data_IF_375872625567
#
_entry.id   IF_375872625567
#
_cell.length_a   1.000
_cell.length_b   1.000
_cell.length_c   1.000
_cell.angle_alpha   90.00
_cell.angle_beta   90.00
_cell.angle_gamma   90.00
#
_symmetry.space_group_name_H-M   'P 1'
#
loop_
_entity.id
_entity.type
_entity.pdbx_description
1 polymer ?
#
# COMPACT_ATOMS: atom_id res chain seq x y z
N UNK A 1 -23.81 -21.66 -34.96
CA UNK A 1 -23.32 -23.37 -35.24
C UNK A 1 -22.04 -23.36 -34.02
N UNK A 2 -22.12 -23.91 -32.79
CA UNK A 2 -21.34 -24.12 -31.87
C UNK A 2 -20.51 -25.09 -32.04
N UNK A 3 -19.26 -24.92 -32.82
CA UNK A 3 -18.16 -25.61 -32.87
C UNK A 3 -17.88 -26.02 -31.12
N UNK A 4 -18.04 -27.74 -31.33
CA UNK A 4 -17.63 -28.04 -29.36
C UNK A 4 -16.32 -27.38 -28.82
N UNK A 5 -17.01 -27.67 -27.52
CA UNK A 5 -16.10 -26.89 -26.44
C UNK A 5 -14.78 -27.18 -26.10
N UNK A 6 -14.46 -28.19 -27.01
CA UNK A 6 -13.08 -29.25 -26.49
C UNK A 6 -11.99 -29.24 -27.83
N UNK A 7 -12.48 -27.59 -28.73
CA UNK A 7 -11.42 -27.17 -29.50
C UNK A 7 -11.52 -25.96 -29.81
N UNK A 8 -12.07 -25.29 -28.61
CA UNK A 8 -11.55 -23.70 -28.31
C UNK A 8 -10.39 -23.20 -28.13
N UNK A 9 -9.48 -22.35 -28.69
CA UNK A 9 -8.68 -21.53 -28.12
C UNK A 9 -8.58 -21.96 -26.99
N UNK A 10 -9.24 -21.16 -25.86
CA UNK A 10 -8.93 -21.33 -24.52
C UNK A 10 -8.51 -22.75 -24.01
N UNK A 11 -9.37 -23.63 -24.14
CA UNK A 11 -9.52 -24.59 -23.78
C UNK A 11 -8.18 -25.54 -24.70
N UNK A 12 -7.61 -25.33 -25.46
CA UNK A 12 -6.30 -26.03 -25.93
C UNK A 12 -5.49 -25.35 -25.32
N UNK A 13 -5.42 -23.99 -25.20
CA UNK A 13 -4.00 -23.07 -24.63
C UNK A 13 -3.70 -23.49 -23.19
N UNK A 14 -5.11 -23.75 -22.67
CA UNK A 14 -5.19 -24.01 -21.14
C UNK A 14 -4.82 -25.64 -20.32
N UNK A 15 -5.39 -26.19 -21.60
CA UNK A 15 -4.89 -27.72 -21.01
C UNK A 15 -3.18 -27.76 -21.56
N UNK A 16 -2.84 -26.95 -22.21
CA UNK A 16 -1.58 -27.58 -22.53
C UNK A 16 -0.41 -25.94 -22.86
N UNK A 17 -0.90 -25.64 -21.43
CA UNK A 17 0.02 -24.20 -21.26
C UNK A 17 1.27 -24.96 -20.83
N UNK A 18 1.73 -25.86 -20.16
CA UNK A 18 2.94 -26.10 -20.02
C UNK A 18 3.69 -26.30 -21.10
N UNK A 19 2.99 -26.91 -22.12
CA UNK A 19 3.84 -27.39 -23.17
C UNK A 19 4.19 -26.13 -24.19
N UNK A 20 3.15 -25.18 -24.25
CA UNK A 20 3.21 -24.38 -24.52
C UNK A 20 4.63 -23.25 -24.04
N UNK A 21 5.31 -23.28 -22.84
CA UNK A 21 6.07 -22.86 -22.12
C UNK A 21 7.45 -23.45 -21.96
N UNK A 22 7.46 -24.83 -22.01
CA UNK A 22 8.22 -25.98 -22.52
C UNK A 22 8.61 -25.11 -23.78
N UNK A 23 8.44 -25.14 -24.70
CA UNK A 23 8.43 -24.43 -25.78
C UNK A 23 8.93 -23.26 -25.83
N UNK A 24 8.70 -22.38 -25.25
CA UNK A 24 8.73 -20.89 -24.99
C UNK A 24 10.63 -20.81 -24.53
N UNK A 25 10.61 -21.52 -24.01
CA UNK A 25 12.25 -21.73 -22.75
C UNK A 25 12.78 -21.88 -24.21
N UNK A 26 12.92 -22.93 -24.94
CA UNK A 26 13.88 -23.47 -26.28
C UNK A 26 13.03 -24.29 -26.92
N UNK A 27 13.65 -24.32 -28.26
CA UNK A 27 13.28 -25.25 -29.16
C UNK A 27 13.33 -26.96 -28.71
N UNK A 28 12.36 -27.45 -28.51
CA UNK A 28 12.61 -29.03 -28.40
C UNK A 28 11.92 -30.00 -29.14
N UNK A 29 12.18 -31.16 -29.31
CA UNK A 29 11.74 -32.43 -29.82
C UNK A 29 10.89 -33.47 -28.89
N UNK A 30 10.53 -34.05 -29.17
CA UNK A 30 9.29 -35.00 -28.80
C UNK A 30 9.84 -35.98 -27.13
N UNK A 31 10.63 -36.48 -27.79
CA UNK A 31 11.60 -37.12 -26.63
C UNK A 31 12.09 -36.26 -25.45
N UNK A 32 12.62 -34.57 -25.75
CA UNK A 32 12.63 -33.88 -24.53
C UNK A 32 11.41 -33.07 -23.78
N UNK A 33 10.40 -33.15 -24.89
CA UNK A 33 9.13 -32.97 -24.62
C UNK A 33 8.54 -33.96 -23.19
N UNK A 34 8.63 -35.20 -23.43
CA UNK A 34 8.12 -36.45 -22.79
C UNK A 34 9.21 -36.06 -21.00
N UNK A 35 10.18 -35.80 -21.57
CA UNK A 35 11.47 -35.80 -20.20
C UNK A 35 10.65 -34.89 -19.66
N UNK A 36 10.89 -33.07 -19.98
CA UNK A 36 10.81 -32.11 -19.44
C UNK A 36 9.49 -32.22 -18.43
N UNK A 37 8.35 -32.44 -19.35
CA UNK A 37 7.33 -32.66 -18.67
C UNK A 37 6.33 -33.91 -18.03
N UNK A 38 7.45 -34.94 -17.39
CA UNK A 38 6.88 -36.15 -17.66
C UNK A 38 5.55 -36.83 -17.54
N UNK A 39 5.54 -37.22 -19.00
CA UNK A 39 4.49 -37.54 -19.39
C UNK A 39 4.60 -38.33 -20.72
N UNK A 40 3.52 -39.28 -21.02
CA UNK A 40 4.04 -40.23 -21.87
C UNK A 40 3.75 -39.80 -23.38
N UNK A 41 4.74 -40.66 -23.92
CA UNK A 41 4.62 -40.64 -25.34
C UNK A 41 3.44 -40.00 -26.57
N UNK A 42 1.99 -40.88 -25.88
CA UNK A 42 0.62 -40.84 -26.63
C UNK A 42 -0.01 -39.12 -26.13
N UNK A 43 0.62 -38.61 -24.72
CA UNK A 43 0.14 -37.46 -24.69
C UNK A 43 1.09 -36.20 -24.95
N UNK A 44 2.63 -36.32 -25.29
CA UNK A 44 3.30 -35.56 -26.07
C UNK A 44 2.67 -35.36 -28.20
N UNK A 45 2.27 -36.62 -28.14
CA UNK A 45 2.00 -36.47 -29.77
C UNK A 45 0.50 -36.11 -29.98
N UNK A 46 -0.34 -36.39 -29.24
CA UNK A 46 -1.45 -36.09 -28.91
C UNK A 46 -1.31 -33.85 -28.68
N UNK A 47 -0.86 -33.83 -27.41
CA UNK A 47 -0.64 -32.01 -27.39
C UNK A 47 0.28 -31.77 -28.37
N UNK A 48 0.97 -31.98 -29.31
CA UNK A 48 1.97 -31.75 -30.06
C UNK A 48 0.89 -31.51 -31.51
N UNK A 49 0.20 -32.25 -31.98
CA UNK A 49 -1.08 -32.49 -32.61
C UNK A 49 -1.94 -31.13 -32.25
N UNK A 50 -2.81 -30.98 -31.09
CA UNK A 50 -3.46 -30.26 -30.61
C UNK A 50 -2.93 -28.91 -31.20
N UNK A 51 -1.73 -28.49 -30.74
CA UNK A 51 -1.29 -27.48 -31.04
C UNK A 51 -0.50 -26.71 -32.38
N UNK A 52 -0.19 -27.70 -33.21
CA UNK A 52 0.08 -27.85 -34.39
C UNK A 52 -1.34 -27.43 -34.82
N UNK A 53 -2.83 -28.28 -35.05
CA UNK A 53 -3.48 -27.58 -35.77
C UNK A 53 -3.99 -26.13 -35.41
N UNK A 54 -4.15 -26.13 -34.24
CA UNK A 54 -4.42 -24.81 -33.72
C UNK A 54 -3.09 -23.50 -34.05
N UNK A 55 -2.44 -23.92 -34.87
CA UNK A 55 -1.29 -22.72 -35.47
C UNK A 55 -0.63 -22.19 -34.12
N UNK A 56 -0.18 -22.83 -33.08
CA UNK A 56 0.36 -22.18 -32.26
C UNK A 56 2.06 -23.00 -31.99
N UNK A 57 2.14 -23.64 -32.35
CA UNK A 57 3.27 -24.39 -32.50
C UNK A 57 4.06 -24.54 -33.82
N UNK A 58 5.07 -24.63 -34.58
CA UNK A 58 5.48 -25.29 -35.48
C UNK A 58 6.44 -25.99 -35.71
N UNK A 59 6.85 -26.80 -36.62
CA UNK A 59 7.82 -28.04 -36.71
C UNK A 59 8.79 -27.58 -37.18
N UNK A 60 10.31 -27.16 -36.79
CA UNK A 60 11.80 -27.77 -38.00
C UNK A 60 12.56 -28.23 -37.37
N UNK A 61 13.10 -29.17 -38.54
CA UNK A 61 13.95 -30.25 -37.96
C UNK A 61 13.94 -30.59 -36.84
N UNK A 62 12.62 -31.18 -36.94
CA UNK A 62 12.06 -31.94 -35.84
C UNK A 62 12.08 -31.64 -34.16
N UNK A 63 12.15 -30.23 -34.26
CA UNK A 63 11.92 -29.42 -32.64
C UNK A 63 11.03 -28.69 -33.09
N UNK A 64 10.09 -28.44 -32.28
CA UNK A 64 8.86 -27.51 -32.17
C UNK A 64 8.90 -25.91 -31.62
N UNK A 65 8.48 -25.18 -32.36
CA UNK A 65 8.71 -23.83 -31.51
C UNK A 65 7.16 -22.94 -31.70
N UNK A 66 6.93 -21.89 -30.80
CA UNK A 66 5.76 -21.18 -30.60
C UNK A 66 5.67 -19.76 -32.17
N UNK A 67 4.66 -20.00 -32.34
CA UNK A 67 4.14 -18.77 -33.47
C UNK A 67 4.03 -17.89 -32.60
N UNK A 68 3.55 -16.63 -33.61
CA UNK A 68 3.38 -15.63 -32.56
C UNK A 68 2.25 -15.48 -32.29
N UNK A 69 1.21 -16.45 -33.00
CA UNK A 69 -0.06 -16.58 -32.21
C UNK A 69 -0.41 -17.78 -30.55
N UNK A 70 0.65 -18.42 -30.62
CA UNK A 70 1.39 -19.21 -29.71
C UNK A 70 1.79 -18.52 -28.62
N UNK A 71 2.96 -17.43 -28.99
CA UNK A 71 3.38 -16.48 -27.41
C UNK A 71 2.40 -16.03 -27.18
N UNK A 72 1.56 -14.86 -28.39
CA UNK A 72 0.52 -14.37 -27.85
C UNK A 72 -0.41 -14.95 -26.82
N UNK A 73 -0.54 -15.99 -27.12
CA UNK A 73 -1.97 -16.75 -26.37
C UNK A 73 -1.64 -17.49 -25.30
N UNK A 74 -0.01 -17.44 -25.00
CA UNK A 74 0.73 -18.41 -23.55
C UNK A 74 0.61 -16.86 -22.88
N UNK A 75 1.18 -15.92 -23.25
CA UNK A 75 1.23 -14.29 -22.44
C UNK A 75 -0.37 -14.03 -22.05
N UNK A 76 -1.13 -14.23 -23.13
CA UNK A 76 -2.46 -13.80 -22.16
C UNK A 76 -3.55 -14.55 -21.51
N UNK A 77 -2.98 -16.05 -21.30
CA UNK A 77 -2.95 -17.36 -20.38
C UNK A 77 -1.94 -17.04 -18.90
N UNK A 78 -1.20 -16.50 -19.09
CA UNK A 78 -0.58 -15.89 -18.25
C UNK A 78 -0.66 -14.77 -17.13
N UNK A 79 -1.06 -14.06 -18.44
CA UNK A 79 -1.72 -12.23 -17.42
C UNK A 79 -3.25 -12.79 -16.88
N UNK A 80 -3.75 -13.61 -17.69
CA UNK A 80 -5.18 -14.38 -16.82
C UNK A 80 -4.97 -15.11 -15.39
N UNK A 81 -4.08 -15.66 -15.46
CA UNK A 81 -3.48 -16.18 -14.27
C UNK A 81 -2.89 -15.80 -13.25
N UNK A 82 -2.11 -15.00 -13.95
CA UNK A 82 -1.53 -13.82 -12.54
C UNK A 82 -2.76 -12.75 -12.07
N UNK A 83 -3.78 -12.25 -13.11
CA UNK A 83 -4.73 -11.50 -12.00
C UNK A 83 -5.89 -12.25 -11.47
N UNK A 84 -5.72 -13.53 -11.81
CA UNK A 84 -6.98 -14.75 -10.93
C UNK A 84 -6.08 -14.71 -9.10
N UNK A 85 -4.85 -14.76 -9.34
CA UNK A 85 -4.10 -14.88 -8.31
C UNK A 85 -3.85 -13.87 -7.38
N UNK A 86 -3.75 -12.56 -7.90
CA UNK A 86 -3.55 -10.64 -7.52
C UNK A 86 -4.67 -10.94 -6.89
N UNK A 87 -6.13 -11.36 -7.71
CA UNK A 87 -7.63 -11.26 -6.79
C UNK A 87 -7.53 -12.06 -5.76
N UNK A 88 -7.15 -13.37 -6.11
CA UNK A 88 -7.37 -13.96 -4.66
C UNK A 88 -6.44 -14.03 -3.30
N UNK A 89 -5.12 -13.21 -3.91
CA UNK A 89 -4.31 -12.36 -2.57
C UNK A 89 -5.07 -11.66 -1.93
N UNK A 90 -5.40 -10.47 -3.17
CA UNK A 90 -6.41 -9.45 -2.35
C UNK A 90 -7.56 -9.25 -1.68
N UNK A 91 -8.09 -10.47 -2.10
CA UNK A 91 -9.94 -11.09 -1.61
C UNK A 91 -10.19 -10.65 -0.41
N UNK A 92 -9.62 -10.81 0.35
CA UNK A 92 -10.47 -10.61 1.62
C UNK A 92 -10.12 -9.24 2.15
N UNK A 93 -9.33 -8.29 1.61
CA UNK A 93 -9.76 -6.81 1.36
C UNK A 93 -10.60 -6.48 0.68
N UNK A 94 -10.74 -6.95 -0.47
CA UNK A 94 -11.55 -6.33 -1.41
C UNK A 94 -12.96 -6.65 -1.45
N UNK A 95 -13.45 -8.03 -1.14
CA UNK A 95 -14.59 -8.37 -0.46
C UNK A 95 -15.07 -7.10 0.32
N UNK A 96 -14.65 -6.42 1.08
CA UNK A 96 -15.15 -5.80 2.01
C UNK A 96 -15.39 -4.34 1.80
N UNK A 97 -14.55 -3.86 0.38
CA UNK A 97 -14.95 -2.68 0.38
C UNK A 97 -16.61 -2.38 -0.76
N UNK A 98 -16.84 -1.53 -0.55
CA UNK A 98 -17.81 -0.81 -1.33
C UNK A 98 -17.31 -1.32 -2.84
N UNK A 99 -19.05 -1.53 -3.49
CA UNK A 99 -19.07 -2.34 -4.91
C UNK A 99 -18.83 -1.48 -5.87
N UNK A 100 -19.34 -0.30 -5.60
CA UNK A 100 -18.89 1.09 -6.71
C UNK A 100 -17.50 2.17 -6.35
N UNK A 101 -17.02 1.94 -5.28
CA UNK A 101 -16.03 2.31 -5.18
C UNK A 101 -15.28 2.72 -6.72
N UNK A 102 -14.60 4.03 -6.41
CA UNK A 102 -13.88 4.61 -7.96
C UNK A 102 -12.34 3.83 -7.54
N UNK A 103 -11.88 2.93 -7.97
CA UNK A 103 -10.54 2.46 -8.39
C UNK A 103 -10.20 1.71 -9.50
N UNK A 104 -10.20 2.51 -10.64
CA UNK A 104 -9.55 1.36 -12.30
C UNK A 104 -8.66 0.56 -11.36
N UNK A 105 -9.03 -0.71 -12.52
CA UNK A 105 -8.67 -2.38 -12.49
C UNK A 105 -7.24 -2.03 -13.11
N UNK A 106 -6.87 -0.64 -13.78
CA UNK A 106 -5.28 -0.63 -14.03
C UNK A 106 -4.31 -0.21 -12.62
N UNK A 107 -5.22 0.09 -11.74
CA UNK A 107 -4.03 0.45 -10.17
C UNK A 107 -4.23 -1.10 -9.65
N UNK A 108 -5.00 -1.94 -10.05
CA UNK A 108 -5.19 -3.30 -9.00
C UNK A 108 -4.04 -4.32 -10.06
N UNK A 109 -3.74 -3.81 -11.31
CA UNK A 109 -3.05 -4.61 -11.55
C UNK A 109 -1.54 -5.00 -11.27
N UNK A 110 -1.13 -6.07 -10.84
CA UNK A 110 0.23 -6.52 -9.91
C UNK A 110 0.03 -5.50 -8.32
N UNK A 111 -1.23 -5.15 -8.10
CA UNK A 111 -0.80 -4.51 -6.92
C UNK A 111 -0.43 -5.33 -5.15
N UNK A 112 0.05 -4.84 -4.51
CA UNK A 112 0.22 -5.70 -3.42
C UNK A 112 -0.77 -4.67 -2.16
N UNK A 113 -1.42 -6.32 -1.46
CA UNK A 113 -2.34 -5.59 -0.63
C UNK A 113 -2.03 -6.16 0.97
N UNK A 114 -2.10 -5.25 1.59
CA UNK A 114 -1.96 -5.30 3.17
C UNK A 114 -3.16 -4.89 3.99
N UNK A 115 -3.93 -5.63 4.91
CA UNK A 115 -4.95 -5.87 5.44
C UNK A 115 -4.70 -5.75 6.99
N UNK A 116 -5.76 -5.12 7.31
CA UNK A 116 -5.59 -5.06 8.90
C UNK A 116 -5.72 -6.05 9.61
N UNK A 117 -4.59 -6.48 10.98
CA UNK A 117 -4.94 -8.00 11.34
C UNK A 117 -5.91 -7.54 12.95
N UNK A 118 -6.74 -8.34 13.13
CA UNK A 118 -7.39 -7.96 14.34
C UNK A 118 -6.50 -7.40 15.92
N UNK A 119 -5.37 -8.44 15.59
CA UNK A 119 -4.25 -8.65 16.81
C UNK A 119 -3.44 -7.23 16.64
N UNK A 120 -2.81 -6.68 15.95
CA UNK A 120 -2.38 -5.41 15.50
C UNK A 120 -3.06 -4.99 14.20
N UNK A 121 -4.13 -4.24 14.44
CA UNK A 121 -4.50 -3.41 13.17
C UNK A 121 -3.88 -2.43 12.46
N UNK A 122 -2.97 -1.38 13.51
CA UNK A 122 -2.32 -0.51 13.22
C UNK A 122 -0.89 -0.57 12.26
N UNK A 123 -0.39 -1.94 12.70
CA UNK A 123 0.75 -2.09 12.17
C UNK A 123 0.82 -1.77 10.54
N UNK A 124 -0.16 -2.03 9.34
CA UNK A 124 -0.59 -1.55 8.21
C UNK A 124 -0.18 -0.17 7.81
N UNK A 125 -0.04 0.91 8.67
CA UNK A 125 -0.36 1.93 8.14
C UNK A 125 1.76 2.25 7.89
N UNK A 126 2.17 1.35 9.03
CA UNK A 126 4.06 1.36 8.30
C UNK A 126 4.21 1.21 7.15
N UNK A 127 3.59 0.54 6.26
CA UNK A 127 3.87 0.77 4.86
C UNK A 127 3.73 1.71 4.20
N UNK A 128 2.78 2.92 4.81
CA UNK A 128 2.65 4.52 4.50
C UNK A 128 4.03 4.84 4.98
N UNK A 129 4.18 4.75 5.91
CA UNK A 129 5.31 5.22 6.54
C UNK A 129 6.94 5.16 6.05
N UNK A 130 6.85 3.57 5.66
CA UNK A 130 8.38 3.33 4.99
C UNK A 130 8.20 3.86 3.60
N UNK A 131 6.87 4.18 2.21
CA UNK A 131 7.15 4.52 1.11
C UNK A 131 7.66 6.14 1.71
N UNK A 132 7.07 6.68 2.86
CA UNK A 132 7.66 8.41 2.46
C UNK A 132 8.77 8.68 3.00
N UNK A 133 9.21 7.71 4.60
CA UNK A 133 10.89 7.68 5.03
C UNK A 133 11.93 8.26 3.73
N UNK A 134 11.73 7.05 2.63
CA UNK A 134 12.82 7.56 1.34
C UNK A 134 12.51 8.54 0.53
N UNK A 135 11.06 9.56 0.80
CA UNK A 135 10.94 10.02 -0.55
C UNK A 135 11.04 11.37 -0.50
N UNK A 136 11.43 11.76 -1.94
CA UNK A 136 11.76 12.96 -1.99
C UNK A 136 10.58 14.19 -2.08
N UNK A 137 9.75 13.20 -2.71
CA UNK A 137 8.22 14.24 -3.18
C UNK A 137 7.40 13.43 -2.97
N UNK A 138 6.39 13.63 -1.70
CA UNK A 138 5.10 13.07 -1.04
C UNK A 138 3.92 14.18 -1.76
N UNK A 139 2.78 13.40 -2.36
CA UNK A 139 1.61 14.16 -2.77
C UNK A 139 0.46 13.23 -2.11
N UNK A 140 -0.25 13.19 -1.33
CA UNK A 140 -1.35 13.01 -0.75
C UNK A 140 -2.55 13.51 -0.80
N UNK A 141 -3.60 12.85 -0.76
CA UNK A 141 -5.36 13.14 -0.39
C UNK A 141 -5.40 12.54 0.55
N UNK A 142 -5.84 13.14 1.79
CA UNK A 142 -6.81 12.18 2.60
C UNK A 142 -8.26 12.75 3.25
N UNK A 143 -9.14 12.11 2.92
CA UNK A 143 -10.84 12.05 3.11
C UNK A 143 -10.66 12.11 4.92
N UNK A 144 -9.91 11.26 5.58
CA UNK A 144 -10.06 11.26 6.80
C UNK A 144 -8.39 11.16 7.68
N UNK A 145 -8.42 12.11 8.43
CA UNK A 145 -7.67 12.06 9.57
C UNK A 145 -7.37 11.26 10.37
N UNK A 146 -6.22 10.43 10.17
CA UNK A 146 -5.90 9.18 11.69
C UNK A 146 -5.29 9.93 12.50
N UNK A 147 -5.68 10.44 13.63
CA UNK A 147 -5.36 11.61 14.58
C UNK A 147 -4.08 10.80 15.33
N UNK A 148 -3.84 9.69 15.33
CA UNK A 148 -2.89 8.47 16.29
C UNK A 148 -1.55 8.78 15.71
N UNK A 149 -1.68 9.02 14.23
CA UNK A 149 -0.69 9.23 13.36
C UNK A 149 -0.24 10.59 12.87
N UNK A 150 -0.63 11.67 13.21
CA UNK A 150 -0.33 12.80 12.66
C UNK A 150 1.03 13.25 13.05
N UNK A 151 1.08 13.16 14.40
CA UNK A 151 2.73 13.64 14.78
C UNK A 151 3.96 13.28 14.46
N UNK A 152 3.61 11.14 14.43
CA UNK A 152 4.66 10.52 13.00
C UNK A 152 4.84 11.14 11.99
N UNK A 153 3.67 10.93 10.69
CA UNK A 153 3.61 12.11 9.83
C UNK A 153 3.96 13.18 9.41
N UNK A 154 4.25 14.25 10.56
CA UNK A 154 4.54 15.25 10.84
C UNK A 154 6.06 14.68 11.07
N UNK A 155 6.73 14.22 11.68
CA UNK A 155 8.12 13.63 11.77
C UNK A 155 8.52 13.60 10.38
N UNK A 156 8.02 12.65 10.27
CA UNK A 156 8.71 11.83 9.27
C UNK A 156 9.00 13.04 7.68
N UNK A 157 7.53 13.66 7.66
CA UNK A 157 8.09 14.53 6.40
C UNK A 157 8.64 15.67 6.72
N UNK A 158 8.86 16.00 7.93
CA UNK A 158 9.46 17.42 8.02
C UNK A 158 11.04 17.19 8.41
N UNK A 159 11.05 16.24 8.80
CA UNK A 159 12.84 15.81 9.59
C UNK A 159 13.31 15.31 8.08
N UNK A 160 12.63 14.76 7.44
CA UNK A 160 13.58 13.48 6.53
C UNK A 160 13.73 15.35 4.98
N UNK A 161 13.03 16.08 4.61
CA UNK A 161 13.39 17.03 4.32
C UNK A 161 12.14 16.54 2.88
N UNK A 162 11.25 15.92 2.70
CA UNK A 162 10.19 15.57 2.04
C UNK A 162 9.66 16.78 1.64
N UNK A 163 8.87 16.89 0.43
CA UNK A 163 8.48 18.31 -0.16
C UNK A 163 6.72 17.49 0.20
N UNK A 164 6.44 18.12 0.52
CA UNK A 164 5.12 17.63 1.21
C UNK A 164 4.03 18.57 0.45
N UNK A 165 3.01 18.22 -0.78
CA UNK A 165 1.85 18.32 -1.04
C UNK A 165 0.37 17.38 -1.02
N UNK A 166 -0.10 18.41 -0.25
CA UNK A 166 -1.00 17.42 0.33
C UNK A 166 -2.77 18.05 0.57
N UNK A 167 -3.10 17.59 -0.05
CA UNK A 167 -4.53 17.74 0.41
C UNK A 167 -6.01 17.53 1.44
N UNK A 168 -6.30 18.26 2.20
CA UNK A 168 -6.99 17.23 3.14
C UNK A 168 -8.21 17.82 3.53
N UNK A 169 -9.44 16.85 3.63
CA UNK A 169 -11.00 17.64 3.09
C UNK A 169 -11.03 18.41 4.04
N UNK A 170 -11.79 19.53 3.88
CA UNK A 170 -12.58 20.71 4.93
C UNK A 170 -13.16 19.70 5.81
N UNK A 171 -13.66 19.07 6.23
CA UNK A 171 -14.32 18.84 7.37
C UNK A 171 -13.62 18.38 8.34
N UNK A 172 -12.26 17.48 7.80
CA UNK A 172 -10.95 17.32 8.75
C UNK A 172 -10.08 18.73 9.20
N UNK A 173 -10.39 19.30 8.20
CA UNK A 173 -9.54 21.00 9.13
C UNK A 173 -10.02 21.48 9.86
N UNK A 174 -11.23 21.59 9.78
CA UNK A 174 -12.28 22.13 10.68
C UNK A 174 -12.35 21.48 11.78
N UNK A 175 -12.45 20.22 11.87
CA UNK A 175 -12.12 19.23 13.02
C UNK A 175 -10.70 19.61 13.58
N UNK A 176 -9.63 19.42 12.69
CA UNK A 176 -8.43 19.76 13.78
C UNK A 176 -8.18 20.92 14.15
N UNK A 177 -8.38 22.35 13.64
CA UNK A 177 -8.79 23.22 13.82
C UNK A 177 -9.52 23.81 15.28
N UNK A 178 -10.25 22.76 15.62
CA UNK A 178 -11.22 22.53 16.78
C UNK A 178 -11.08 21.94 17.57
N UNK A 179 -10.13 20.96 17.43
CA UNK A 179 -9.55 19.88 18.58
C UNK A 179 -8.30 20.62 19.16
N UNK A 180 -8.05 21.60 20.80
CA UNK A 180 -7.05 21.68 21.10
C UNK A 180 -5.97 21.30 20.83
N UNK A 181 -5.66 19.94 21.45
CA UNK A 181 -4.43 18.78 21.32
C UNK A 181 -3.93 18.74 20.01
N UNK A 182 -4.86 18.52 18.80
CA UNK A 182 -4.11 18.55 17.34
C UNK A 182 -3.81 19.76 16.49
N UNK A 183 -4.58 20.85 17.44
CA UNK A 183 -4.37 22.20 16.18
C UNK A 183 -2.88 22.90 16.09
N UNK A 184 -2.02 22.67 17.50
CA UNK A 184 -0.98 23.32 17.51
C UNK A 184 -0.05 22.84 16.66
N UNK A 185 0.38 21.36 16.69
CA UNK A 185 0.81 20.40 15.58
C UNK A 185 0.68 20.67 14.10
N UNK A 186 -0.96 20.91 13.96
CA UNK A 186 -1.63 20.93 12.52
C UNK A 186 -1.11 22.44 11.85
N UNK A 187 -1.29 23.45 12.75
CA UNK A 187 -0.82 24.91 12.23
C UNK A 187 0.42 25.03 12.25
N UNK A 188 1.79 23.99 12.92
CA UNK A 188 2.58 24.23 12.97
C UNK A 188 3.39 23.38 11.22
N UNK A 189 2.22 22.25 11.20
CA UNK A 189 3.09 21.56 10.17
C UNK A 189 2.59 22.26 8.65
N UNK A 190 1.73 23.14 8.67
CA UNK A 190 0.63 24.07 7.90
C UNK A 190 1.73 25.47 7.73
N UNK A 191 2.48 25.73 8.52
CA UNK A 191 3.60 26.26 8.58
C UNK A 191 5.02 26.29 7.72
N UNK A 192 5.33 24.80 7.56
CA UNK A 192 6.56 24.57 7.64
C UNK A 192 6.87 24.83 5.85
N UNK A 193 8.34 25.36 5.41
CA UNK A 193 8.14 25.75 4.32
C UNK A 193 8.51 24.82 2.89
N UNK A 194 8.67 23.45 3.28
CA UNK A 194 8.39 22.13 2.90
C UNK A 194 7.26 21.88 2.64
N UNK A 195 5.81 21.93 3.27
CA UNK A 195 4.93 21.48 3.45
C UNK A 195 3.60 22.51 2.39
N UNK A 196 3.12 21.82 1.48
CA UNK A 196 1.87 22.91 0.93
C UNK A 196 0.51 22.25 1.41
N UNK A 197 0.13 21.97 2.46
CA UNK A 197 -1.46 21.94 2.39
C UNK A 197 -2.49 22.78 1.58
N UNK A 198 -3.33 21.86 1.82
CA UNK A 198 -4.50 22.36 0.39
C UNK A 198 -5.94 22.25 1.36
N UNK A 199 -7.20 22.19 1.13
CA UNK A 199 -8.70 21.33 1.25
C UNK A 199 -9.22 21.87 0.14
N UNK A 200 -10.30 20.85 0.50
CA UNK A 200 -11.70 21.05 -0.74
C UNK A 200 -12.19 19.77 -0.28
N UNK A 201 -13.71 19.87 -0.53
CA UNK A 201 -14.40 18.42 -0.30
C UNK A 201 -13.69 17.35 -1.10
N UNK A 202 -13.40 16.42 -1.03
CA UNK A 202 -13.20 15.34 -1.36
C UNK A 202 -13.84 14.28 -1.29
N UNK A 203 -14.35 14.34 -3.10
CA UNK A 203 -15.23 13.52 -3.34
C UNK A 203 -15.12 11.40 -3.60
N UNK A 204 -13.88 11.36 -2.95
CA UNK A 204 -14.32 9.98 -2.80
C UNK A 204 -13.36 9.49 -1.09
N UNK A 205 -13.77 8.35 -0.83
CA UNK A 205 -13.79 8.04 0.85
C UNK A 205 -12.31 6.95 1.15
N UNK A 206 -11.57 7.13 0.25
CA UNK A 206 -10.14 6.41 0.46
C UNK A 206 -9.14 7.48 0.89
N UNK A 207 -7.73 7.28 1.26
CA UNK A 207 -6.81 8.01 1.63
C UNK A 207 -5.98 7.85 -0.16
N UNK A 208 -5.50 8.75 -0.69
CA UNK A 208 -4.38 8.41 -1.75
C UNK A 208 -3.14 8.98 -1.14
N UNK A 209 -1.67 7.92 -1.94
CA UNK A 209 -0.82 8.86 -1.76
C UNK A 209 0.07 8.27 -2.88
N UNK A 210 0.92 9.21 -3.32
CA UNK A 210 2.25 9.54 -4.23
C UNK A 210 3.09 9.52 -3.80
N UNK A 211 4.92 8.44 -4.11
CA UNK A 211 6.01 8.87 -3.99
C UNK A 211 6.84 8.84 -4.91
N UNK A 212 7.40 10.38 -5.24
CA UNK A 212 8.65 9.89 -6.15
C UNK A 212 8.31 9.92 -7.78
N UNK A 213 6.98 9.67 -7.62
CA UNK A 213 6.35 9.19 -8.92
C UNK A 213 6.57 7.43 -9.20
N UNK A 214 7.08 7.09 -8.12
CA UNK A 214 7.54 4.89 -8.17
C UNK A 214 7.11 4.37 -7.58
N UNK A 215 6.13 5.08 -6.77
CA UNK A 215 4.83 4.49 -5.85
C UNK A 215 3.64 5.14 -6.08
N UNK A 216 2.21 4.59 -5.44
CA UNK A 216 1.29 5.09 -5.34
C UNK A 216 0.44 3.90 -4.40
N UNK A 217 -0.12 4.34 -3.78
CA UNK A 217 -0.65 3.83 -2.90
C UNK A 217 -2.26 4.23 -2.19
N UNK A 218 -3.02 3.60 -1.74
CA UNK A 218 -4.53 3.81 -1.51
C UNK A 218 -4.85 2.83 -0.09
N UNK A 219 -5.54 3.92 0.95
CA UNK A 219 -5.44 3.75 2.21
C UNK A 219 -7.57 3.45 2.45
N UNK A 220 -7.66 2.30 2.63
CA UNK A 220 -9.09 2.20 2.96
C UNK A 220 -9.20 2.26 4.78
N UNK A 221 -10.60 3.01 5.47
CA UNK A 221 -10.43 3.55 6.78
C UNK A 221 -11.96 2.23 7.37
N UNK A 222 -11.94 1.84 8.46
CA UNK A 222 -12.35 1.67 9.18
C UNK A 222 -12.89 2.25 10.51
N UNK A 223 -13.97 2.57 11.40
CA UNK A 223 -14.43 3.25 12.20
C UNK A 223 -13.46 3.38 13.40
N UNK A 224 -12.73 2.53 13.30
CA UNK A 224 -11.21 2.19 14.31
C UNK A 224 -9.89 2.77 13.92
N UNK A 225 -9.96 2.48 12.80
CA UNK A 225 -8.91 3.61 12.20
C UNK A 225 -8.47 2.98 10.69
N UNK A 226 -7.77 2.41 10.25
CA UNK A 226 -7.25 1.90 8.89
C UNK A 226 -7.99 0.23 8.46
N UNK A 227 -8.52 0.01 7.91
CA UNK A 227 -9.14 -1.44 6.74
C UNK A 227 -7.80 -1.78 6.36
N UNK A 228 -7.13 -1.42 5.03
CA UNK A 228 -6.72 -2.04 4.46
C UNK A 228 -5.64 -0.68 3.73
N UNK A 229 -4.91 -1.64 3.24
CA UNK A 229 -3.67 -0.56 2.13
C UNK A 229 -4.10 -1.92 0.82
N UNK A 230 -3.80 -1.08 -0.42
CA UNK A 230 -3.45 -0.98 -1.71
C UNK A 230 -2.26 -0.56 -2.36
N UNK A 231 -1.08 -0.94 -2.55
CA UNK A 231 0.08 -0.32 -3.15
C UNK A 231 0.60 -1.06 -4.77
N UNK A 232 1.09 -0.02 -5.39
CA UNK A 232 1.30 -0.79 -6.60
C UNK A 232 2.56 0.36 -7.27
N UNK A 233 3.46 -0.05 -7.90
CA UNK A 233 4.62 0.49 -8.64
C UNK A 233 4.52 0.23 -10.13
N UNK A 234 3.75 0.34 -10.74
CA UNK A 234 3.68 0.40 -12.21
C UNK A 234 3.39 1.41 -13.01
N UNK A 235 3.78 2.03 -13.81
CA UNK A 235 3.36 3.32 -14.71
C UNK A 235 2.06 3.75 -14.99
N UNK A 236 1.35 2.81 -15.07
CA UNK A 236 -0.60 2.58 -15.29
C UNK A 236 -0.96 3.04 -13.98
N UNK A 237 -0.60 2.50 -12.97
CA UNK A 237 -1.22 2.61 -11.63
C UNK A 237 -0.39 3.76 -10.92
N UNK A 238 0.55 4.53 -11.60
CA UNK A 238 0.71 5.46 -10.55
C UNK A 238 0.22 7.20 -11.72
N UNK A 239 0.08 6.56 -12.71
CA UNK A 239 -0.23 7.56 -13.57
C UNK A 239 -1.87 7.74 -13.05
N UNK A 240 -2.69 6.62 -12.79
CA UNK A 240 -4.13 6.70 -11.86
C UNK A 240 -4.50 7.49 -11.44
N UNK A 241 -3.00 6.91 -10.47
CA UNK A 241 -3.38 7.39 -8.83
C UNK A 241 -2.86 9.56 -8.95
N UNK A 242 -2.14 10.02 -9.86
CA UNK A 242 -1.83 11.34 -10.17
C UNK A 242 -3.03 11.97 -10.86
N UNK A 243 -4.10 11.16 -11.73
CA UNK A 243 -5.48 11.87 -12.44
C UNK A 243 -6.19 11.55 -11.03
N UNK A 244 -5.91 10.86 -10.06
CA UNK A 244 -7.41 10.97 -9.15
C UNK A 244 -6.40 12.43 -8.55
N UNK A 245 -5.31 12.51 -7.98
CA UNK A 245 -4.71 14.02 -7.64
C UNK A 245 -4.85 14.95 -7.72
N UNK A 246 -4.80 14.99 -9.33
CA UNK A 246 -4.90 16.40 -9.86
C UNK A 246 -6.60 16.42 -10.42
N UNK A 247 -7.54 15.74 -10.18
CA UNK A 247 -8.94 15.85 -10.17
C UNK A 247 -9.42 16.21 -9.07
N UNK A 248 -9.00 16.08 -7.60
CA UNK A 248 -8.83 17.15 -6.44
C UNK A 248 -7.99 18.32 -6.30
N UNK A 249 -6.66 18.36 -6.92
CA UNK A 249 -6.10 19.62 -6.88
C UNK A 249 -6.51 20.78 -7.63
N UNK A 250 -7.94 20.52 -8.71
CA UNK A 250 -8.63 21.46 -9.33
C UNK A 250 -9.64 22.56 -8.60
N UNK A 251 -10.31 21.61 -7.43
CA UNK A 251 -11.18 22.48 -6.57
C UNK A 251 -10.31 22.94 -5.49
N UNK A 252 -9.11 22.49 -5.06
CA UNK A 252 -8.69 22.29 -3.87
C UNK A 252 -7.79 24.07 -3.68
N UNK A 253 -8.22 24.29 -2.89
CA UNK A 253 -7.23 25.76 -1.80
C UNK A 253 -6.45 25.73 -1.09
N UNK A 254 -5.28 26.61 -1.18
CA UNK A 254 -4.20 26.38 -0.32
C UNK A 254 -4.69 26.61 1.34
N UNK A 255 -4.27 26.20 2.32
CA UNK A 255 -4.98 26.56 3.90
C UNK A 255 -3.96 27.66 4.23
N UNK A 256 -4.08 28.83 4.22
CA UNK A 256 -3.60 29.79 4.40
C UNK A 256 -3.96 30.36 6.09
N UNK A 257 -3.50 31.46 6.54
CA UNK A 257 -3.58 32.20 7.72
C UNK A 257 -4.60 32.49 7.97
N UNK A 258 -5.79 32.94 6.94
CA UNK A 258 -6.95 33.36 7.58
C UNK A 258 -7.60 31.87 7.45
N UNK A 259 -7.32 30.68 6.87
CA UNK A 259 -8.00 29.48 7.19
C UNK A 259 -7.51 28.96 9.32
N UNK A 260 -6.34 28.98 9.05
CA UNK A 260 -5.87 28.13 10.48
C UNK A 260 -6.30 29.42 11.91
N UNK A 261 -6.71 30.81 11.15
CA UNK A 261 -7.37 31.49 12.12
C UNK A 261 -8.81 31.72 12.49
N UNK A 262 -9.80 31.60 11.35
CA UNK A 262 -11.23 31.08 11.07
C UNK A 262 -11.78 30.25 11.80
N UNK A 263 -11.32 29.36 12.70
CA UNK A 263 -11.60 28.86 13.89
C UNK A 263 -11.54 29.10 15.66
N UNK A 264 -11.58 30.57 15.77
CA UNK A 264 -11.88 30.86 16.90
C UNK A 264 -13.37 30.68 17.04
N UNK A 265 -14.09 30.49 18.17
CA UNK A 265 -14.95 30.64 17.91
C UNK A 265 -15.60 31.93 19.36
N UNK A 266 -16.41 32.85 18.01
CA UNK A 266 -16.40 34.26 18.59
C UNK A 266 -16.97 34.31 19.93
N UNK A 267 -16.26 34.49 20.81
CA UNK A 267 -16.40 34.53 22.33
C UNK A 267 -16.45 36.57 22.09
N UNK A 268 -17.47 36.70 21.54
CA UNK A 268 -17.23 38.41 21.80
C UNK A 268 -19.47 39.01 21.81
N UNK A 269 -20.06 38.18 22.42
CA UNK A 269 -21.18 38.76 22.73
C UNK A 269 -22.11 37.71 24.12
N UNK A 270 -21.44 37.96 25.79
CA UNK A 270 -22.04 38.35 26.79
C UNK A 270 -20.98 39.41 27.57
N UNK A 271 -21.60 40.51 27.71
CA UNK A 271 -21.76 41.42 28.27
C UNK A 271 -22.50 42.17 28.55
N UNK A 272 -23.94 41.40 29.06
CA UNK A 272 -25.22 41.67 29.23
C UNK A 272 -24.98 41.88 30.57
N UNK A 273 -25.01 43.36 31.54
CA UNK A 273 -24.59 44.07 32.59
C UNK A 273 -25.96 44.06 33.10
N UNK A 274 -26.94 42.95 33.66
CA UNK A 274 -27.70 42.96 34.86
C UNK A 274 -27.15 42.64 36.24
N UNK A 275 -27.59 43.77 37.01
CA UNK A 275 -27.35 44.07 38.13
C UNK A 275 -28.84 43.82 38.53
N UNK A 276 -29.00 42.43 39.32
CA UNK A 276 -29.48 43.24 40.59
C UNK A 276 -29.74 42.14 41.68
N UNK A 277 -29.12 42.77 43.24
CA UNK A 277 -29.73 42.42 44.27
C UNK A 277 -30.70 41.43 44.75
N UNK A 278 -30.42 40.32 45.27
CA UNK A 278 -31.07 39.90 46.78
C UNK A 278 -30.14 38.86 47.55
N UNK A 279 -30.71 39.16 48.90
CA UNK A 279 -29.70 38.57 50.01
C UNK A 279 -30.03 37.31 50.41
N UNK A 280 -29.30 36.71 50.86
CA UNK A 280 -29.51 35.83 52.31
C UNK A 280 -30.80 35.28 52.40
N UNK A 281 -30.54 33.40 52.80
CA UNK A 281 -30.85 32.70 53.97
C UNK A 281 -30.07 31.74 54.33
N UNK A 282 -29.47 31.47 55.37
CA UNK A 282 -29.36 30.10 55.95
C UNK A 282 -30.07 29.20 56.46
N UNK A 283 -29.94 27.76 56.47
CA UNK A 283 -30.07 27.20 57.74
C UNK A 283 -29.58 25.54 57.40
N UNK A 284 -29.09 24.95 58.17
CA UNK A 284 -28.52 23.73 58.17
C UNK A 284 -29.27 22.68 58.51
N UNK A 285 -28.85 21.39 58.24
CA UNK A 285 -29.00 20.09 58.59
C UNK A 285 -29.92 19.03 58.14
N UNK A 286 -29.68 18.09 58.34
CA UNK A 286 -30.02 16.78 58.57
C UNK A 286 -29.72 15.84 57.43
N UNK A 287 -28.59 14.79 58.15
CA UNK A 287 -28.64 13.31 57.35
C UNK A 287 -29.64 12.65 58.08
N UNK A 288 -30.02 11.46 57.82
CA UNK A 288 -29.27 10.16 58.15
C UNK A 288 -29.44 8.81 57.00
N UNK A 289 -28.70 8.55 57.09
CA UNK A 289 -28.20 6.41 57.06
C UNK A 289 -29.14 5.99 55.64
N UNK A 290 -28.42 5.16 54.57
CA UNK A 290 -28.50 4.09 54.15
C UNK A 290 -27.15 3.03 54.52
N UNK A 291 -27.04 2.17 54.94
CA UNK A 291 -25.90 1.09 55.37
C UNK A 291 -26.35 0.18 53.90
N UNK A 292 -25.49 -0.26 53.40
CA UNK A 292 -25.16 -2.09 53.11
C UNK A 292 -23.79 -1.81 52.39
N UNK A 293 -22.60 -2.04 52.43
CA UNK A 293 -21.55 -3.07 52.86
C UNK A 293 -21.29 -4.12 51.97
N UNK A 294 -20.03 -4.30 51.95
CA UNK A 294 -19.17 -5.84 51.01
C UNK A 294 -19.05 -5.51 50.05
N UNK A 295 -17.81 -4.77 49.42
CA UNK A 295 -15.97 -5.78 50.81
C UNK A 295 -15.75 -6.54 49.17
N UNK A 296 -14.40 -5.85 48.28
CA UNK A 296 -13.35 -7.06 48.70
C UNK A 296 -12.23 -6.04 47.78
N UNK A 297 -11.25 -5.81 49.08
CA UNK A 297 -10.08 -5.44 48.66
C UNK A 297 -9.26 -6.62 48.12
N UNK A 298 -8.57 -6.11 47.08
CA UNK A 298 -7.33 -7.46 47.34
C UNK A 298 -6.11 -6.83 46.13
N UNK A 299 -5.03 -6.72 47.22
CA UNK A 299 -4.04 -5.99 47.14
C UNK A 299 -3.14 -5.61 45.47
N UNK A 300 -2.30 -5.07 45.44
CA UNK A 300 -1.01 -4.51 44.86
C UNK A 300 -0.04 -5.58 45.44
N UNK A 301 0.52 -6.51 44.79
CA UNK A 301 1.33 -6.74 44.82
C UNK A 301 2.68 -6.88 43.88
N UNK A 302 3.67 -6.31 43.99
CA UNK A 302 5.39 -6.14 42.94
C UNK A 302 6.04 -7.17 43.60
N UNK A 303 6.73 -7.81 42.54
CA UNK A 303 7.88 -8.57 42.71
C UNK A 303 8.14 -9.37 41.79
N UNK A 304 8.56 -9.36 40.87
CA UNK A 304 10.52 -10.23 41.21
C UNK A 304 11.37 -10.10 39.64
N UNK A 305 12.21 -9.14 39.98
CA UNK A 305 13.26 -9.54 39.60
C UNK A 305 13.97 -10.19 37.83
N UNK A 306 14.12 -9.32 37.27
CA UNK A 306 15.63 -9.36 36.43
C UNK A 306 16.33 -10.73 36.10
N UNK A 307 16.92 -11.27 35.10
CA UNK A 307 17.57 -12.24 34.41
C UNK A 307 18.50 -11.44 33.16
N UNK A 308 19.30 -10.84 33.19
CA UNK A 308 20.17 -10.76 32.10
C UNK A 308 21.76 -11.75 32.13
N UNK A 309 22.08 -12.10 31.60
CA UNK A 309 23.80 -12.36 31.10
C UNK A 309 23.86 -13.79 30.99
N UNK A 310 24.14 -14.53 29.60
CA UNK A 310 25.35 -15.54 29.41
C UNK A 310 25.43 -15.26 28.32
N UNK A 311 27.47 -14.64 27.85
CA UNK A 311 28.04 -14.39 26.97
C UNK A 311 28.46 -15.76 26.45
N UNK A 312 29.15 -16.50 25.62
CA UNK A 312 30.32 -17.51 24.79
C UNK A 312 30.92 -16.69 23.90
N UNK A 313 32.43 -15.89 23.90
CA UNK A 313 33.32 -15.65 23.01
C UNK A 313 33.74 -16.84 22.85
N UNK A 314 34.54 -17.07 22.01
CA UNK A 314 36.13 -17.16 21.10
C UNK A 314 35.74 -18.12 20.09
N UNK A 315 36.53 -18.10 18.90
CA UNK A 315 38.02 -17.87 18.94
C UNK A 315 38.67 -16.93 17.29
N UNK A 316 39.08 -16.52 16.57
CA UNK A 316 40.58 -16.04 16.04
C UNK A 316 41.10 -16.74 14.68
N UNK A 317 41.04 -16.18 14.19
CA UNK A 317 42.13 -16.30 12.90
C UNK A 317 41.94 -17.05 11.46
N UNK A 318 42.46 -15.66 10.53
CA UNK A 318 43.84 -16.02 9.91
C UNK A 318 43.79 -14.61 9.14
N UNK A 319 44.32 -13.88 8.62
CA UNK A 319 45.10 -12.82 7.84
C UNK A 319 45.47 -13.96 6.33
N UNK A 320 45.42 -12.96 5.25
CA UNK A 320 46.33 -12.79 4.37
C UNK A 320 45.65 -12.14 3.30
N UNK A 321 46.71 -10.71 2.59
CA UNK A 321 46.68 -10.48 1.01
C UNK A 321 46.67 -11.31 0.40
N UNK A 322 46.21 -10.91 -0.74
CA UNK A 322 46.54 -10.46 -2.27
C UNK A 322 46.28 -9.24 -3.23
N UNK A 323 47.40 -8.56 -3.32
CA UNK A 323 46.83 -7.44 -4.23
C UNK A 323 48.34 -7.10 -5.33
N UNK A 324 48.52 -7.13 -6.10
CA UNK A 324 49.50 -6.79 -7.11
C UNK A 324 49.39 -7.89 -7.86
N UNK A 325 49.29 -7.98 -9.25
CA UNK A 325 50.79 -6.85 -9.90
C UNK A 325 49.96 -6.54 -11.40
N UNK A 326 50.49 -5.46 -11.93
CA UNK A 326 50.44 -4.31 -13.48
C UNK A 326 51.70 -4.93 -14.17
N UNK A 327 52.02 -5.56 -15.05
CA UNK A 327 53.43 -5.16 -15.97
C UNK A 327 53.03 -6.23 -17.21
N UNK A 328 52.50 -5.49 -18.45
CA UNK A 328 53.43 -4.59 -19.90
C UNK A 328 53.84 -5.81 -20.48
N UNK A 329 54.09 -5.29 -21.55
CA UNK A 329 54.86 -6.23 -22.84
C UNK A 329 53.68 -6.61 -23.82
N UNK A 330 53.20 -6.71 -25.21
CA UNK A 330 53.95 -5.60 -26.17
C UNK A 330 53.65 -5.78 -27.59
N UNK A 331 53.33 -4.26 -27.58
CA UNK A 331 53.39 -3.56 -28.68
C UNK A 331 53.52 -4.31 -30.17
N UNK A 332 52.32 -3.85 -30.91
CA UNK A 332 52.43 -3.73 -33.00
C UNK A 332 52.60 -5.34 -33.39
N UNK A 333 51.75 -5.42 -34.53
CA UNK A 333 51.77 -4.06 -36.07
C UNK A 333 50.43 -4.81 -36.91
N UNK A 334 49.65 -4.29 -37.97
CA UNK A 334 49.79 -3.56 -38.95
C UNK A 334 48.36 -3.55 -39.41
N UNK A 335 48.09 -1.84 -39.58
CA UNK A 335 48.07 -1.57 -40.93
C UNK A 335 46.89 -2.26 -41.91
N UNK A 336 45.66 -1.41 -42.57
CA UNK A 336 45.93 -0.24 -42.80
C UNK A 336 44.53 0.80 -42.77
#
# INVERSE_FOLDING_TARGET
MMAGSDHSLDTIVGKRQSFLESVQKNPKGKCELETDLDVSRSTVDRGIRELENAGLITSTNNTYRLTLAGRTALTAVQQYHRRLQEIDTGRNLLSTLPSDIDIADVFLDGASFAQASPEIPDRIIRHLFESIESADVFRGVSPVALAGYLDEFYTMTTVNGTIVKHVVDEDVVETLLAAPELRSGFIEQARHNRVNLLSCDVSFSYGLWIVDDTEAGVVFYSDTGVRGIIMNDSDTAIQWAHNQWESVMTDATPIDESTLQGAEPDITDITDNSRMDNSVTSTEETTPDSKLDASSDVEINNGITARTQRSIESDSASTHENQATQDEAETRQVQI
#
